data_IF_975551753833
#
_entry.id   IF_975551753833
#
_cell.length_a   1.000
_cell.length_b   1.000
_cell.length_c   1.000
_cell.angle_alpha   90.00
_cell.angle_beta   90.00
_cell.angle_gamma   90.00
#
_symmetry.space_group_name_H-M   'P 1'
#
loop_
_entity.id
_entity.type
_entity.pdbx_description
1 polymer ?
#
# COMPACT_ATOMS: atom_id res chain seq x y z
N UNK A 1 -38.40 0.84 5.23
CA UNK A 1 -38.06 1.07 3.86
C UNK A 1 -36.77 1.56 4.16
N UNK A 2 -35.96 1.25 3.56
CA UNK A 2 -34.11 1.58 2.97
C UNK A 2 -33.69 2.55 3.62
N UNK A 3 -32.73 1.47 4.15
CA UNK A 3 -31.09 2.11 4.67
C UNK A 3 -30.63 2.26 3.27
N UNK A 4 -30.67 3.33 3.51
CA UNK A 4 -29.42 3.94 2.10
C UNK A 4 -27.78 4.35 2.38
N UNK A 5 -27.43 2.92 2.79
CA UNK A 5 -25.54 2.30 2.87
C UNK A 5 -25.17 3.17 1.42
N UNK A 6 -25.21 4.20 1.36
CA UNK A 6 -24.16 4.74 0.72
C UNK A 6 -22.90 4.79 0.76
N UNK A 7 -22.73 3.80 0.32
CA UNK A 7 -21.03 3.20 -0.19
C UNK A 7 -20.30 4.80 0.26
N UNK A 8 -19.06 3.98 0.88
CA UNK A 8 -17.86 4.93 1.48
C UNK A 8 -16.98 5.11 0.20
N UNK A 9 -17.37 5.48 -1.06
CA UNK A 9 -16.75 6.01 -2.23
C UNK A 9 -15.08 6.97 -1.50
N UNK A 10 -14.27 5.65 -1.48
CA UNK A 10 -12.90 6.00 -0.95
C UNK A 10 -12.66 6.82 -2.16
N UNK A 11 -12.31 8.30 -1.69
CA UNK A 11 -12.53 9.48 -2.45
C UNK A 11 -11.24 10.43 -1.67
N UNK A 12 -9.78 9.92 -2.57
CA UNK A 12 -8.60 10.27 -2.21
C UNK A 12 -7.78 9.45 -1.69
N UNK A 13 -7.17 8.85 -2.14
CA UNK A 13 -5.83 8.26 -2.30
C UNK A 13 -5.47 10.20 -3.18
N UNK A 14 -3.98 10.39 -2.99
CA UNK A 14 -3.70 11.44 -3.70
C UNK A 14 -4.65 12.32 -4.22
N UNK A 15 -4.44 13.61 -3.86
CA UNK A 15 -4.74 14.81 -4.90
C UNK A 15 -3.88 14.27 -6.15
N UNK A 16 -4.51 13.79 -7.29
CA UNK A 16 -3.70 13.63 -8.26
C UNK A 16 -2.50 14.62 -8.64
N UNK A 17 -1.41 14.01 -8.14
CA UNK A 17 -0.35 15.28 -7.21
C UNK A 17 0.73 14.63 -7.62
N UNK A 18 1.68 16.10 -7.71
CA UNK A 18 3.38 15.43 -8.01
C UNK A 18 3.99 14.74 -7.42
N UNK A 19 4.87 14.15 -8.16
CA UNK A 19 5.58 13.16 -6.88
C UNK A 19 6.40 13.59 -5.83
N UNK A 20 6.05 13.33 -4.84
CA UNK A 20 6.82 14.12 -3.57
C UNK A 20 8.17 14.05 -3.57
N UNK A 21 9.09 13.13 -4.49
CA UNK A 21 10.73 12.73 -4.36
C UNK A 21 10.82 13.40 -5.46
N UNK A 22 10.62 13.54 -6.89
CA UNK A 22 11.15 14.19 -7.99
C UNK A 22 10.33 15.29 -8.84
N UNK A 23 9.30 15.70 -8.19
CA UNK A 23 8.16 16.80 -8.81
C UNK A 23 8.02 16.32 -10.02
N UNK A 24 7.91 15.02 -10.71
CA UNK A 24 7.36 15.26 -11.68
C UNK A 24 5.24 14.81 -11.19
N UNK A 25 4.75 15.46 -12.50
CA UNK A 25 3.04 15.49 -12.28
C UNK A 25 2.75 13.86 -12.25
N UNK A 26 3.27 12.69 -12.89
CA UNK A 26 2.65 11.58 -13.40
C UNK A 26 2.98 10.85 -12.21
N UNK A 27 2.26 10.62 -11.05
CA UNK A 27 1.84 9.48 -10.70
C UNK A 27 0.66 9.15 -10.98
N UNK A 28 0.55 7.28 -10.98
CA UNK A 28 -0.52 6.75 -11.47
C UNK A 28 -1.32 5.79 -10.36
N UNK A 29 -2.20 5.33 -10.31
CA UNK A 29 -2.58 4.31 -9.34
C UNK A 29 -2.36 2.74 -9.72
N UNK A 30 -1.96 1.87 -9.15
CA UNK A 30 -1.46 0.23 -9.27
C UNK A 30 -1.56 -0.41 -8.27
N UNK A 31 -1.73 -1.52 -9.00
CA UNK A 31 -2.00 -2.52 -7.82
C UNK A 31 -0.74 -3.90 -8.22
N UNK A 32 0.06 -4.55 -7.14
CA UNK A 32 1.05 -5.27 -7.59
C UNK A 32 1.20 -5.80 -6.14
N UNK A 33 1.62 -6.82 -6.23
CA UNK A 33 3.15 -7.47 -5.04
C UNK A 33 3.97 -6.82 -4.52
N UNK A 34 4.10 -6.45 -3.18
CA UNK A 34 5.00 -5.87 -2.73
C UNK A 34 5.79 -7.02 -1.78
N UNK A 35 7.02 -7.12 -2.21
CA UNK A 35 7.82 -8.47 -1.46
C UNK A 35 8.87 -7.44 -0.51
N UNK A 36 8.74 -7.56 0.74
CA UNK A 36 9.40 -7.31 1.91
C UNK A 36 10.59 -8.24 2.25
N UNK A 37 11.66 -7.57 2.20
CA UNK A 37 12.74 -8.57 3.06
C UNK A 37 13.35 -7.61 4.26
N UNK A 38 12.61 -9.02 5.70
CA UNK A 38 13.14 -8.13 6.79
C UNK A 38 13.72 -9.01 7.65
N UNK A 39 14.68 -8.71 8.40
CA UNK A 39 15.56 -10.14 9.16
C UNK A 39 16.30 -10.87 8.04
N UNK A 40 16.42 -11.27 6.75
CA UNK A 40 16.66 -12.30 6.17
C UNK A 40 15.36 -12.87 5.70
N UNK A 41 14.13 -12.61 6.05
CA UNK A 41 13.00 -13.29 5.03
C UNK A 41 11.98 -12.45 4.91
N UNK A 42 11.67 -12.94 3.46
CA UNK A 42 11.29 -12.75 2.65
C UNK A 42 9.72 -12.68 2.80
N UNK A 43 8.84 -11.49 2.75
CA UNK A 43 7.55 -11.38 2.97
C UNK A 43 7.10 -10.88 1.74
N UNK A 44 6.18 -11.85 0.98
CA UNK A 44 4.75 -11.34 0.35
C UNK A 44 4.00 -11.07 0.05
N UNK A 45 3.29 -9.47 -0.07
CA UNK A 45 1.85 -9.24 0.22
C UNK A 45 1.14 -8.91 -1.14
N UNK A 46 0.04 -9.53 -1.51
CA UNK A 46 -0.09 -9.87 -2.59
C UNK A 46 -1.29 -8.45 -2.75
N UNK A 47 -1.31 -8.28 -4.07
CA UNK A 47 -2.43 -7.25 -4.08
C UNK A 47 -2.71 -5.77 -3.59
N UNK A 48 -1.40 -4.93 -3.55
CA UNK A 48 -1.34 -3.71 -2.66
C UNK A 48 -1.53 -2.39 -3.87
N UNK A 49 -2.73 -1.96 -3.32
CA UNK A 49 -3.06 -0.97 -4.07
C UNK A 49 -2.05 0.36 -3.75
N UNK A 50 -1.63 0.93 -4.52
CA UNK A 50 -0.51 2.25 -3.96
C UNK A 50 -0.58 2.89 -5.48
N UNK A 51 0.25 4.13 -5.36
CA UNK A 51 0.80 4.87 -6.64
C UNK A 51 1.96 5.35 -6.73
N UNK A 52 2.16 4.79 -7.78
CA UNK A 52 3.72 5.17 -8.49
C UNK A 52 3.79 5.53 -9.53
N UNK A 53 5.17 6.64 -9.08
CA UNK A 53 5.58 7.77 -10.18
C UNK A 53 6.01 7.30 -11.36
N UNK A 54 5.76 7.62 -12.38
CA UNK A 54 6.53 7.23 -13.93
C UNK A 54 7.54 7.48 -13.45
N UNK A 55 8.05 8.81 -13.49
CA UNK A 55 9.34 9.32 -13.52
C UNK A 55 10.69 8.51 -13.02
N UNK A 56 10.34 8.66 -11.81
CA UNK A 56 11.32 7.77 -11.19
C UNK A 56 11.03 6.63 -9.92
N UNK A 57 10.24 6.44 -10.60
CA UNK A 57 9.45 4.61 -9.71
C UNK A 57 8.95 4.56 -8.68
N UNK A 58 9.02 5.91 -7.71
CA UNK A 58 9.06 6.23 -6.48
C UNK A 58 6.99 5.59 -6.27
N UNK A 59 6.94 4.81 -5.07
CA UNK A 59 5.79 4.13 -4.77
C UNK A 59 5.09 4.63 -3.20
N UNK A 60 3.83 5.41 -3.13
CA UNK A 60 3.46 5.83 -2.29
C UNK A 60 2.20 5.51 -2.16
N UNK A 61 2.59 4.74 -0.85
CA UNK A 61 1.19 3.98 0.08
C UNK A 61 0.25 4.83 1.22
N UNK A 62 -1.05 4.48 0.73
CA UNK A 62 -2.01 5.12 1.52
C UNK A 62 -1.75 4.42 3.11
N UNK A 63 -2.34 4.80 4.07
CA UNK A 63 -1.93 4.58 5.63
C UNK A 63 -2.99 3.23 5.75
N UNK A 64 -4.05 2.82 5.17
CA UNK A 64 -4.86 1.64 4.92
C UNK A 64 -3.56 0.26 4.31
N UNK A 65 -2.86 0.98 4.52
CA UNK A 65 -1.75 -0.27 3.71
C UNK A 65 -1.05 -0.61 4.70
N UNK A 66 -0.67 0.22 5.71
CA UNK A 66 0.24 -0.28 6.73
C UNK A 66 0.06 -1.03 7.10
N UNK A 67 -1.08 -1.51 8.02
CA UNK A 67 -1.83 -2.87 9.14
C UNK A 67 -1.14 -3.99 7.70
N UNK A 68 -1.07 -4.12 6.85
CA UNK A 68 -1.26 -5.01 5.86
C UNK A 68 0.70 -5.42 5.65
N UNK A 69 1.70 -4.39 5.65
CA UNK A 69 3.07 -4.57 6.39
C UNK A 69 3.42 -4.96 7.43
N UNK A 70 2.75 -4.21 8.63
CA UNK A 70 2.77 -4.74 10.12
C UNK A 70 2.54 -6.17 10.08
N UNK A 71 0.93 -6.59 9.50
CA UNK A 71 0.69 -8.03 9.77
C UNK A 71 1.53 -8.79 9.10
N UNK A 72 1.99 -8.70 7.69
CA UNK A 72 2.85 -9.72 7.10
C UNK A 72 4.45 -9.67 7.72
N UNK A 73 4.74 -8.83 8.12
CA UNK A 73 6.35 -8.90 9.27
C UNK A 73 5.89 -9.37 10.92
N UNK A 74 4.73 -9.14 11.27
CA UNK A 74 4.49 -9.40 12.66
C UNK A 74 3.88 -10.95 12.78
N UNK A 75 3.44 -11.38 11.98
CA UNK A 75 3.01 -12.85 11.46
C UNK A 75 3.38 -14.18 11.95
N UNK A 76 4.96 -13.74 11.28
CA UNK A 76 6.24 -14.57 11.84
C UNK A 76 6.95 -15.03 13.33
N UNK A 77 6.52 -13.78 13.48
CA UNK A 77 6.84 -14.01 15.57
C UNK A 77 6.27 -15.10 15.86
N UNK A 78 4.58 -15.34 16.04
CA UNK A 78 3.99 -16.24 16.70
C UNK A 78 4.50 -17.72 16.31
N UNK A 79 5.17 -18.14 15.68
CA UNK A 79 5.43 -19.70 15.71
C UNK A 79 6.81 -19.82 16.58
N UNK A 80 7.69 -19.19 17.35
CA UNK A 80 8.88 -19.47 18.23
C UNK A 80 8.18 -19.31 19.65
N UNK A 81 7.65 -19.98 20.20
CA UNK A 81 6.68 -20.74 21.49
C UNK A 81 6.46 -22.03 21.55
N UNK A 82 7.79 -22.89 21.53
CA UNK A 82 7.63 -23.90 21.72
C UNK A 82 8.56 -25.04 23.21
#
# INVERSE_FOLDING_TARGET
MSSSRRSSRSRRAGKAGTCPRCGAARVVPVMEDVVLRVHGHRHRIPDVPHERCQGCGERIFGIEVAGRFDAAVLKGRSKRVA
#
